data_IF_409498859677
#
_entry.id   IF_409498859677
#
_cell.length_a   1.000
_cell.length_b   1.000
_cell.length_c   1.000
_cell.angle_alpha   90.00
_cell.angle_beta   90.00
_cell.angle_gamma   90.00
#
_symmetry.space_group_name_H-M   'P 1'
#
loop_
_entity.id
_entity.type
_entity.pdbx_description
1 polymer ?
#
# COMPACT_ATOMS: atom_id res chain seq x y z
N UNK A 1 -9.59 32.22 1.03
CA UNK A 1 -8.15 31.48 2.06
C UNK A 1 -8.38 29.85 1.06
N UNK A 2 -6.97 30.14 0.82
CA UNK A 2 -6.69 29.08 -0.17
C UNK A 2 -5.75 27.57 1.00
N UNK A 3 -6.33 26.68 0.60
CA UNK A 3 -5.84 25.88 2.04
C UNK A 3 -4.72 24.94 0.98
N UNK A 4 -3.43 24.80 1.04
CA UNK A 4 -2.67 24.06 0.55
C UNK A 4 -2.03 22.78 2.01
N UNK A 5 -2.28 21.61 1.33
CA UNK A 5 -2.12 20.37 1.82
C UNK A 5 -0.70 20.02 1.28
N UNK A 6 0.08 19.73 2.24
CA UNK A 6 1.37 18.57 1.74
C UNK A 6 1.72 17.60 2.36
N UNK A 7 1.33 16.28 1.65
CA UNK A 7 1.53 15.45 2.51
C UNK A 7 2.64 14.42 1.73
N UNK A 8 3.73 14.43 2.60
CA UNK A 8 5.05 13.94 1.86
C UNK A 8 6.03 13.35 3.52
N UNK A 9 6.71 12.64 3.25
CA UNK A 9 7.51 11.38 4.05
C UNK A 9 8.98 11.96 3.60
N UNK A 10 9.28 12.67 5.05
CA UNK A 10 10.74 13.41 5.49
C UNK A 10 12.22 12.78 4.70
N UNK A 11 12.28 12.08 3.92
CA UNK A 11 13.31 11.41 2.80
C UNK A 11 13.55 12.44 1.63
N UNK A 12 12.07 13.03 1.11
CA UNK A 12 12.26 13.78 -0.41
C UNK A 12 11.95 15.46 -0.21
N UNK A 13 13.17 16.22 -0.74
CA UNK A 13 13.20 17.63 -0.61
C UNK A 13 12.22 18.15 -1.60
N UNK A 14 11.46 17.48 -2.38
CA UNK A 14 10.93 18.43 -3.41
C UNK A 14 9.59 18.66 -3.12
N UNK A 15 9.28 19.71 -2.94
CA UNK A 15 8.13 20.46 -2.39
C UNK A 15 7.10 20.94 -3.19
N UNK A 16 6.36 20.57 -3.74
CA UNK A 16 6.15 21.54 -5.10
C UNK A 16 4.58 22.34 -4.46
N UNK A 17 3.88 21.93 -3.19
CA UNK A 17 2.31 22.39 -2.77
C UNK A 17 3.09 23.84 -2.16
N UNK A 18 4.34 23.32 -1.39
CA UNK A 18 4.72 24.67 -0.83
C UNK A 18 5.13 26.22 -1.03
N UNK A 19 6.09 25.43 -2.74
CA UNK A 19 6.40 26.70 -3.58
C UNK A 19 5.26 27.27 -4.13
N UNK A 20 4.23 26.47 -4.81
CA UNK A 20 2.68 27.14 -4.79
C UNK A 20 2.34 28.38 -3.62
N UNK A 21 1.87 27.76 -2.86
CA UNK A 21 1.44 28.57 -1.42
C UNK A 21 2.81 29.56 -1.42
N UNK A 22 4.04 29.36 -1.44
CA UNK A 22 4.86 30.78 -1.34
C UNK A 22 4.28 31.69 -2.46
N UNK A 23 4.41 31.26 -3.64
CA UNK A 23 3.60 32.10 -4.71
C UNK A 23 2.66 32.84 -4.55
N UNK A 24 1.46 32.02 -4.23
CA UNK A 24 0.17 32.73 -3.98
C UNK A 24 1.00 34.19 -3.13
N UNK A 25 1.81 33.63 -1.61
CA UNK A 25 1.54 34.61 -0.98
C UNK A 25 2.38 35.62 -1.65
N UNK A 26 3.14 35.95 -1.73
CA UNK A 26 3.92 36.93 -2.82
C UNK A 26 3.10 37.59 -3.66
N UNK A 27 2.14 36.98 -4.78
CA UNK A 27 1.07 37.46 -5.39
C UNK A 27 -0.12 38.35 -5.06
N UNK A 28 -0.71 37.81 -3.60
CA UNK A 28 -1.66 38.49 -2.80
C UNK A 28 -0.86 39.47 -1.32
N UNK A 29 0.43 39.28 -1.66
CA UNK A 29 0.81 39.82 -0.24
C UNK A 29 0.24 39.56 1.30
N UNK A 30 0.31 38.58 1.66
CA UNK A 30 -0.89 37.42 2.27
C UNK A 30 0.62 36.92 3.49
N UNK A 31 -0.15 37.10 4.25
CA UNK A 31 0.74 36.23 5.52
C UNK A 31 0.77 34.61 5.15
N UNK A 32 1.44 33.54 5.14
CA UNK A 32 1.27 32.52 5.20
C UNK A 32 0.63 31.85 7.05
N UNK A 33 -0.02 31.43 7.05
CA UNK A 33 -0.36 30.48 8.53
C UNK A 33 0.19 28.88 8.56
N UNK A 34 0.74 28.48 9.09
CA UNK A 34 1.48 27.39 9.37
C UNK A 34 1.07 26.67 10.73
N UNK A 35 -0.10 25.68 10.46
CA UNK A 35 -0.55 24.97 11.49
C UNK A 35 0.62 24.44 12.58
N UNK A 36 1.43 23.24 11.84
CA UNK A 36 2.82 23.32 12.86
C UNK A 36 3.77 23.25 12.28
N UNK A 37 4.52 24.37 12.90
CA UNK A 37 6.18 24.49 12.44
C UNK A 37 7.03 23.28 12.82
N UNK A 38 6.94 22.01 13.71
CA UNK A 38 7.71 21.07 13.93
C UNK A 38 7.81 19.95 12.55
N UNK A 39 7.07 20.14 11.90
CA UNK A 39 6.89 19.39 10.89
C UNK A 39 7.21 19.58 9.64
N UNK A 40 7.81 21.03 9.68
CA UNK A 40 8.58 22.37 8.84
C UNK A 40 10.30 22.21 9.37
N UNK A 41 10.00 22.56 10.28
CA UNK A 41 11.75 22.72 10.79
C UNK A 41 12.67 21.66 11.06
N UNK A 42 12.10 20.71 10.67
CA UNK A 42 13.11 19.46 10.81
C UNK A 42 13.76 19.66 9.23
N UNK A 43 13.93 20.56 8.47
CA UNK A 43 14.67 20.89 7.43
C UNK A 43 15.14 22.47 7.62
N UNK A 44 16.45 22.12 7.94
CA UNK A 44 16.78 23.69 7.77
C UNK A 44 16.64 24.17 6.63
N UNK A 45 17.41 23.57 5.38
CA UNK A 45 16.93 24.49 4.66
C UNK A 45 15.79 25.06 4.03
N UNK A 46 14.57 23.98 4.81
CA UNK A 46 13.08 24.74 3.97
C UNK A 46 13.26 25.95 4.75
N UNK A 47 13.17 25.93 6.38
CA UNK A 47 13.36 27.25 6.83
C UNK A 47 14.15 28.33 6.02
N UNK A 48 15.48 28.29 6.12
CA UNK A 48 15.90 29.43 5.19
C UNK A 48 15.39 29.79 3.83
N UNK A 49 14.78 28.93 3.09
CA UNK A 49 13.84 28.98 1.68
C UNK A 49 12.99 29.78 2.20
N UNK A 50 11.99 30.17 3.42
CA UNK A 50 11.09 30.53 4.09
C UNK A 50 11.31 32.12 4.07
N UNK A 51 12.56 31.73 5.14
CA UNK A 51 13.17 33.08 5.11
C UNK A 51 13.41 34.05 3.81
N UNK A 52 14.22 33.67 3.15
CA UNK A 52 14.51 33.97 1.87
C UNK A 52 13.70 34.66 0.93
N UNK A 53 12.32 33.70 1.12
CA UNK A 53 10.97 34.01 -0.20
C UNK A 53 10.61 35.46 0.18
N UNK A 54 10.92 36.24 1.38
CA UNK A 54 10.35 37.77 1.82
C UNK A 54 8.90 37.84 2.43
N UNK A 55 8.41 36.02 2.57
CA UNK A 55 6.82 36.14 2.75
C UNK A 55 7.28 36.41 3.96
N UNK A 56 5.93 36.90 4.86
CA UNK A 56 5.40 37.05 6.21
C UNK A 56 5.07 35.69 6.71
N UNK A 57 4.83 34.79 7.96
CA UNK A 57 4.88 33.73 8.49
C UNK A 57 4.34 33.92 9.54
N UNK A 58 3.13 32.93 10.36
CA UNK A 58 2.40 32.65 11.70
C UNK A 58 2.69 31.52 11.86
N UNK A 59 3.29 30.64 13.02
CA UNK A 59 3.17 29.59 12.91
C UNK A 59 1.95 29.65 14.18
N UNK A 60 1.06 28.65 14.05
CA UNK A 60 0.10 28.57 15.13
C UNK A 60 0.38 28.21 16.04
N UNK A 61 0.90 26.96 16.27
CA UNK A 61 1.98 26.50 17.45
C UNK A 61 2.72 27.09 17.99
N UNK A 62 3.24 27.70 17.38
CA UNK A 62 4.46 29.03 18.12
C UNK A 62 3.48 30.65 17.85
N UNK A 63 3.16 31.10 18.20
CA UNK A 63 2.35 32.61 17.66
C UNK A 63 3.27 33.59 17.94
N UNK A 64 4.05 33.44 19.08
CA UNK A 64 5.35 34.42 19.38
C UNK A 64 6.68 33.60 18.73
N UNK A 65 6.44 33.32 17.46
CA UNK A 65 7.76 32.99 16.76
C UNK A 65 8.08 34.16 15.57
N UNK A 66 8.34 35.00 15.89
CA UNK A 66 8.93 36.15 15.07
C UNK A 66 10.06 35.56 13.96
N UNK A 67 9.99 36.16 12.88
CA UNK A 67 10.75 35.80 11.83
C UNK A 67 12.36 36.06 12.38
N UNK A 68 12.79 36.54 13.39
CA UNK A 68 14.18 36.47 14.02
C UNK A 68 14.23 35.53 14.97
N UNK A 69 13.35 34.90 15.87
CA UNK A 69 13.63 34.00 16.60
C UNK A 69 13.69 32.28 15.58
N UNK A 70 13.05 32.37 14.86
CA UNK A 70 12.98 31.65 13.98
C UNK A 70 14.56 31.19 13.43
N UNK A 71 14.75 32.20 12.84
CA UNK A 71 16.17 32.15 12.81
C UNK A 71 16.84 31.79 13.47
N UNK A 72 17.37 32.07 14.73
CA UNK A 72 17.99 31.87 15.89
C UNK A 72 17.77 30.62 16.14
N UNK A 73 16.43 30.30 15.94
CA UNK A 73 16.08 28.55 16.28
C UNK A 73 16.90 27.42 15.03
N UNK A 74 16.62 28.00 14.20
CA UNK A 74 17.44 27.73 12.59
C UNK A 74 18.67 27.16 12.93
N UNK A 75 19.62 28.36 13.27
CA UNK A 75 21.27 28.30 13.29
C UNK A 75 21.47 27.42 14.80
N UNK A 76 20.75 27.36 15.62
CA UNK A 76 20.81 26.48 16.64
C UNK A 76 20.59 25.08 16.40
N UNK A 77 19.16 24.66 15.90
CA UNK A 77 19.56 23.57 15.45
C UNK A 77 20.38 22.67 14.16
N UNK A 78 20.89 23.79 13.01
CA UNK A 78 22.36 23.63 12.39
C UNK A 78 23.25 23.08 13.50
N UNK A 79 23.88 23.91 14.29
CA UNK A 79 24.72 23.30 14.99
C UNK A 79 24.54 22.26 15.83
N UNK A 80 23.61 22.38 16.48
CA UNK A 80 23.53 20.46 16.72
C UNK A 80 23.47 19.70 16.01
N UNK A 81 22.74 19.48 14.93
CA UNK A 81 22.85 18.51 14.08
C UNK A 81 24.09 18.60 13.43
N UNK A 82 25.30 19.37 13.45
CA UNK A 82 26.69 19.44 13.14
C UNK A 82 27.45 18.67 14.23
N UNK A 83 27.33 18.93 15.26
CA UNK A 83 27.79 18.65 16.70
C UNK A 83 27.15 17.31 16.84
N UNK A 84 26.25 16.66 16.55
CA UNK A 84 25.75 15.14 16.58
C UNK A 84 26.67 14.23 15.42
N UNK A 85 26.44 15.34 14.32
CA UNK A 85 27.38 14.36 13.16
C UNK A 85 28.58 14.15 13.42
N UNK A 86 29.41 14.99 13.91
CA UNK A 86 30.71 15.33 14.78
C UNK A 86 31.38 13.92 15.60
N UNK A 87 30.18 14.06 16.47
CA UNK A 87 30.15 13.10 17.60
C UNK A 87 30.25 11.69 17.11
N UNK A 88 29.35 11.64 16.54
CA UNK A 88 28.73 9.92 15.16
C UNK A 88 30.34 9.46 14.67
N UNK A 89 30.69 10.87 13.64
CA UNK A 89 31.87 10.66 12.86
C UNK A 89 33.47 10.15 13.84
N UNK A 90 33.46 10.40 14.72
CA UNK A 90 34.49 10.51 15.76
C UNK A 90 34.39 9.25 16.49
N UNK A 91 33.06 8.14 16.74
CA UNK A 91 32.76 7.38 17.26
C UNK A 91 33.33 6.40 16.71
N UNK A 92 32.54 6.25 15.62
CA UNK A 92 32.58 5.44 14.67
C UNK A 92 34.16 5.35 13.96
N UNK A 93 35.07 6.58 13.70
CA UNK A 93 35.94 6.65 13.37
C UNK A 93 36.89 5.76 14.48
N UNK A 94 36.83 6.13 15.61
CA UNK A 94 37.19 5.32 16.85
C UNK A 94 36.96 3.77 17.20
N UNK A 95 35.71 3.47 16.35
CA UNK A 95 35.18 1.94 16.52
C UNK A 95 36.30 1.23 15.65
N UNK A 96 35.86 2.21 14.10
CA UNK A 96 36.88 1.44 13.12
C UNK A 96 38.55 0.97 13.40
N UNK A 97 39.01 1.89 14.41
CA UNK A 97 40.56 1.85 14.64
C UNK A 97 40.30 0.63 15.79
N UNK A 98 39.45 0.57 16.25
CA UNK A 98 39.35 -1.15 17.34
C UNK A 98 39.09 -2.30 16.18
N UNK A 99 39.18 -1.63 15.04
CA UNK A 99 38.40 -2.92 14.32
C UNK A 99 37.51 -3.45 13.94
N UNK A 100 36.29 -2.89 14.62
CA UNK A 100 34.97 -2.97 14.40
C UNK A 100 34.55 -3.15 13.34
N UNK A 101 33.68 -3.70 12.62
CA UNK A 101 33.13 -4.22 11.36
C UNK A 101 32.37 -3.49 11.06
N UNK A 102 32.46 -1.97 10.41
CA UNK A 102 30.97 -1.05 10.43
C UNK A 102 30.53 -1.38 9.22
N UNK A 103 28.82 -1.30 9.05
CA UNK A 103 28.04 -1.66 7.76
C UNK A 103 26.97 -3.05 8.62
N UNK A 104 25.61 -2.59 7.83
CA UNK A 104 24.38 -4.02 8.07
C UNK A 104 25.70 -5.22 8.09
N UNK A 105 24.81 -6.58 8.15
CA UNK A 105 25.43 -7.97 7.70
C UNK A 105 24.69 -7.65 6.25
N UNK A 106 25.92 -7.76 5.10
CA UNK A 106 26.27 -7.88 3.96
C UNK A 106 25.91 -9.29 4.16
N UNK A 107 24.71 -9.66 3.96
CA UNK A 107 24.76 -11.09 3.23
C UNK A 107 24.70 -10.99 1.75
N UNK A 108 24.69 -12.14 0.95
CA UNK A 108 25.15 -12.03 -0.27
C UNK A 108 24.26 -11.92 -1.27
N UNK A 109 24.38 -11.13 -2.59
CA UNK A 109 23.36 -10.99 -3.34
C UNK A 109 22.21 -12.04 -3.64
N UNK A 110 22.41 -13.24 -3.35
CA UNK A 110 21.87 -14.59 -3.75
C UNK A 110 20.74 -14.87 -2.27
N UNK A 111 21.86 -14.49 -1.22
CA UNK A 111 21.26 -14.53 -0.30
C UNK A 111 20.16 -13.71 0.71
N UNK A 112 20.18 -12.29 -0.23
CA UNK A 112 19.35 -10.75 -0.05
C UNK A 112 17.88 -11.62 -0.88
N UNK A 113 18.30 -12.05 -2.07
CA UNK A 113 17.32 -12.21 -3.04
C UNK A 113 16.36 -13.47 -2.81
N UNK A 114 16.85 -14.59 -1.69
CA UNK A 114 16.46 -15.79 -1.25
C UNK A 114 15.64 -14.76 -0.14
N UNK A 115 16.05 -14.52 0.65
CA UNK A 115 15.08 -13.76 1.97
C UNK A 115 13.86 -13.12 0.80
N UNK A 116 14.32 -12.01 -0.09
CA UNK A 116 13.21 -11.35 -0.83
C UNK A 116 11.79 -12.43 -1.17
N UNK A 117 12.29 -13.45 -1.76
CA UNK A 117 11.86 -14.86 -2.25
C UNK A 117 10.85 -15.75 -1.48
N UNK A 118 10.95 -15.62 -0.25
CA UNK A 118 10.45 -16.55 1.27
C UNK A 118 9.69 -15.22 1.60
N UNK A 119 10.12 -13.80 1.47
CA UNK A 119 8.73 -13.04 2.02
C UNK A 119 7.86 -12.53 1.33
N UNK A 120 8.15 -13.11 -0.01
CA UNK A 120 7.23 -12.88 -1.51
C UNK A 120 6.25 -13.95 -1.43
N UNK A 121 6.66 -15.07 -0.99
CA UNK A 121 5.95 -16.18 -1.06
C UNK A 121 5.43 -16.39 0.14
N UNK A 122 5.54 -15.62 1.33
CA UNK A 122 4.58 -15.68 2.26
C UNK A 122 3.58 -14.28 2.43
N UNK A 123 4.26 -13.58 1.44
CA UNK A 123 3.00 -12.25 1.28
C UNK A 123 2.30 -13.01 0.13
N UNK A 124 2.48 -13.68 -0.90
CA UNK A 124 1.43 -14.45 -1.85
C UNK A 124 0.30 -15.21 -0.86
N UNK A 125 0.60 -15.92 -0.01
CA UNK A 125 0.03 -17.19 0.88
C UNK A 125 -1.10 -16.09 1.28
N UNK A 126 -0.16 -15.21 2.31
CA UNK A 126 -1.39 -14.43 3.46
C UNK A 126 -2.61 -14.00 2.19
N UNK A 127 -2.39 -13.20 1.01
CA UNK A 127 -2.70 -12.53 0.66
C UNK A 127 -3.72 -13.52 -0.24
N UNK A 128 -3.26 -14.54 -0.95
CA UNK A 128 -4.32 -15.65 -1.68
C UNK A 128 -5.71 -16.43 -0.50
N UNK A 129 -4.80 -16.46 0.93
CA UNK A 129 -5.96 -16.76 2.09
C UNK A 129 -7.23 -15.78 2.12
N UNK A 130 -6.38 -14.36 2.49
CA UNK A 130 -7.41 -13.21 2.62
C UNK A 130 -7.90 -12.95 1.74
N UNK A 131 -7.62 -13.59 0.36
CA UNK A 131 -8.94 -13.31 -0.72
C UNK A 131 -9.69 -14.16 -0.66
N UNK A 132 -9.43 -15.88 -0.28
CA UNK A 132 -10.61 -16.61 -0.39
C UNK A 132 -11.63 -16.96 0.73
N UNK A 133 -11.34 -15.77 2.20
CA UNK A 133 -12.19 -15.53 3.20
C UNK A 133 -13.43 -14.18 2.69
N UNK A 134 -12.67 -12.64 1.51
CA UNK A 134 -13.65 -12.11 1.18
C UNK A 134 -14.51 -12.96 -0.22
N UNK A 135 -14.30 -13.63 -0.46
CA UNK A 135 -14.89 -14.52 -1.67
C UNK A 135 -16.80 -14.57 -1.10
N UNK A 136 -17.02 -14.85 -0.30
CA UNK A 136 -18.63 -15.50 0.45
C UNK A 136 -19.24 -13.86 0.04
N UNK A 137 -18.15 -13.10 0.73
CA UNK A 137 -18.60 -11.47 0.65
C UNK A 137 -19.14 -10.70 -0.32
N UNK A 138 -18.12 -10.65 -2.03
CA UNK A 138 -18.25 -10.56 -3.00
C UNK A 138 -19.68 -11.36 -3.30
N UNK A 139 -19.79 -12.06 -3.52
CA UNK A 139 -20.91 -13.08 -3.44
C UNK A 139 -21.84 -12.75 -3.55
N UNK A 140 -22.48 -12.05 -1.74
CA UNK A 140 -22.99 -11.71 -1.19
C UNK A 140 -23.54 -11.05 -1.62
N UNK A 141 -22.70 -9.83 -1.87
CA UNK A 141 -22.97 -8.50 -2.38
C UNK A 141 -24.01 -8.39 -4.04
N UNK A 142 -23.42 -9.47 -4.66
CA UNK A 142 -23.51 -9.99 -6.08
C UNK A 142 -25.21 -10.30 -6.18
N UNK A 143 -25.61 -10.98 -5.51
CA UNK A 143 -26.73 -11.82 -5.03
C UNK A 143 -27.77 -10.64 -4.59
N UNK A 144 -27.41 -9.29 -4.17
CA UNK A 144 -28.02 -8.08 -3.17
C UNK A 144 -28.14 -7.03 -4.73
N UNK A 145 -27.99 -7.70 -5.99
CA UNK A 145 -27.97 -6.99 -7.09
C UNK A 145 -27.46 -5.69 -7.51
N UNK A 146 -25.69 -6.00 -6.96
CA UNK A 146 -24.52 -4.59 -7.20
C UNK A 146 -24.37 -5.70 -8.89
N UNK A 147 -24.50 -5.17 -10.01
CA UNK A 147 -24.32 -5.74 -11.50
C UNK A 147 -23.00 -5.51 -11.93
N UNK A 148 -22.47 -4.09 -11.28
CA UNK A 148 -21.24 -3.37 -11.72
C UNK A 148 -20.16 -3.70 -10.92
N UNK A 149 -18.98 -3.98 -11.47
CA UNK A 149 -17.89 -4.14 -10.58
C UNK A 149 -17.15 -2.74 -9.98
N UNK A 150 -18.31 -1.65 -9.94
CA UNK A 150 -17.93 0.12 -9.96
C UNK A 150 -19.00 -0.53 -8.00
N UNK A 151 -20.11 -0.96 -8.59
CA UNK A 151 -21.28 -1.38 -7.33
C UNK A 151 -20.59 -1.90 -6.65
N UNK A 152 -19.78 -2.96 -6.72
CA UNK A 152 -18.98 -4.00 -5.79
C UNK A 152 -18.18 -3.12 -4.87
N UNK A 153 -16.98 -3.10 -5.54
CA UNK A 153 -16.25 -1.62 -4.96
C UNK A 153 -16.64 -0.71 -3.92
N UNK A 154 -18.02 -0.21 -4.40
CA UNK A 154 -18.60 0.85 -3.48
C UNK A 154 -19.18 0.01 -2.25
N UNK A 155 -20.00 -0.87 -2.34
CA UNK A 155 -20.38 -1.86 -1.42
C UNK A 155 -19.26 -2.17 -0.17
N UNK A 156 -17.81 -2.64 -0.95
CA UNK A 156 -17.01 -3.30 -0.01
C UNK A 156 -16.56 -2.23 0.78
N UNK A 157 -16.58 -1.01 0.15
CA UNK A 157 -15.78 0.28 0.96
C UNK A 157 -16.72 0.44 2.05
N UNK A 158 -18.18 0.57 1.41
CA UNK A 158 -18.88 1.44 2.75
C UNK A 158 -18.90 0.86 4.11
N UNK A 159 -18.71 -0.79 4.26
CA UNK A 159 -18.13 -1.24 5.83
C UNK A 159 -16.68 -1.50 6.27
N UNK A 160 -15.86 -0.56 5.40
CA UNK A 160 -14.66 -0.15 5.91
C UNK A 160 -13.56 -1.73 5.54
N UNK A 161 -14.02 -2.93 4.67
CA UNK A 161 -13.57 -3.92 4.42
C UNK A 161 -12.36 -3.74 3.79
N UNK A 162 -10.81 -4.04 4.81
CA UNK A 162 -9.72 -4.21 3.95
C UNK A 162 -9.15 -4.53 3.08
N UNK A 163 -8.32 -3.85 1.70
CA UNK A 163 -8.27 -4.93 0.63
C UNK A 163 -7.05 -6.17 1.53
N UNK A 164 -7.10 -6.87 0.49
CA UNK A 164 -6.34 -7.99 0.81
C UNK A 164 -4.96 -7.60 0.79
N UNK A 165 -4.75 -6.50 0.12
CA UNK A 165 -3.14 -6.04 0.73
C UNK A 165 -2.73 -4.89 1.66
N UNK A 166 -3.81 -4.97 2.13
CA UNK A 166 -3.82 -3.81 3.31
C UNK A 166 -3.29 -2.51 2.92
N UNK A 167 -4.02 -1.81 1.51
CA UNK A 167 -3.31 -0.73 0.89
C UNK A 167 -4.95 -0.12 0.68
N UNK A 168 -5.34 0.90 0.92
CA UNK A 168 -6.24 1.50 0.33
C UNK A 168 -8.04 0.87 0.06
N UNK A 169 -8.82 1.66 -0.43
CA UNK A 169 -10.06 1.32 -0.75
C UNK A 169 -10.57 0.27 -1.96
N UNK A 170 -11.13 -0.46 -2.18
CA UNK A 170 -11.51 -1.02 -3.40
C UNK A 170 -11.63 -0.72 -4.57
N UNK A 171 -10.92 -0.91 -5.24
CA UNK A 171 -11.14 -0.50 -6.93
C UNK A 171 -11.91 -1.56 -7.78
N UNK A 172 -12.51 -1.23 -8.88
CA UNK A 172 -13.35 -2.21 -9.33
C UNK A 172 -12.16 -2.96 -10.64
N UNK A 173 -11.08 -2.55 -10.61
CA UNK A 173 -9.79 -3.79 -11.13
C UNK A 173 -9.46 -4.69 -10.48
N UNK A 174 -9.42 -4.35 -9.18
CA UNK A 174 -8.83 -5.21 -7.68
C UNK A 174 -9.88 -6.42 -7.60
N UNK A 175 -11.42 -5.36 -7.52
CA UNK A 175 -12.95 -6.91 -7.74
C UNK A 175 -12.81 -7.92 -8.71
N UNK A 176 -12.16 -6.99 -9.93
CA UNK A 176 -12.02 -8.00 -11.19
C UNK A 176 -11.20 -9.50 -10.91
N UNK A 177 -9.86 -8.88 -10.53
CA UNK A 177 -9.23 -9.64 -10.17
C UNK A 177 -8.96 -10.98 -9.32
N UNK A 178 -9.60 -10.70 -7.92
CA UNK A 178 -10.28 -10.96 -6.94
C UNK A 178 -11.26 -12.00 -7.62
N UNK A 179 -11.86 -11.82 -8.29
CA UNK A 179 -13.13 -12.61 -8.46
C UNK A 179 -12.47 -13.25 -9.94
N UNK A 180 -11.67 -13.02 -10.82
CA UNK A 180 -11.23 -13.77 -11.66
C UNK A 180 -10.24 -14.90 -11.16
N UNK A 181 -9.81 -14.63 -9.66
CA UNK A 181 -8.74 -15.59 -8.77
C UNK A 181 -9.37 -16.68 -8.68
N UNK A 182 -11.18 -16.22 -8.00
CA UNK A 182 -12.12 -16.85 -7.63
C UNK A 182 -12.13 -18.02 -8.28
N UNK A 183 -12.90 -17.68 -9.33
CA UNK A 183 -13.60 -18.56 -10.37
C UNK A 183 -12.53 -19.74 -10.76
N UNK A 184 -11.26 -19.75 -10.93
CA UNK A 184 -10.26 -20.01 -11.28
C UNK A 184 -9.75 -21.04 -10.47
N UNK A 185 -10.12 -20.74 -9.14
CA UNK A 185 -9.46 -21.73 -7.63
C UNK A 185 -11.28 -22.87 -7.53
N UNK A 186 -12.48 -22.16 -8.03
CA UNK A 186 -13.75 -23.18 -7.98
C UNK A 186 -13.17 -24.53 -8.93
N UNK A 187 -12.72 -24.28 -9.90
CA UNK A 187 -12.57 -24.80 -11.33
C UNK A 187 -11.47 -25.50 -11.26
N UNK A 188 -10.28 -25.06 -10.30
CA UNK A 188 -9.05 -26.57 -9.62
C UNK A 188 -9.67 -27.12 -8.34
N UNK A 189 -10.79 -26.58 -7.85
CA UNK A 189 -11.24 -27.32 -7.09
C UNK A 189 -12.11 -28.42 -7.38
N UNK A 190 -12.93 -28.16 -8.49
CA UNK A 190 -14.10 -29.35 -8.43
C UNK A 190 -13.24 -30.33 -10.09
N UNK A 191 -12.32 -29.94 -10.34
CA UNK A 191 -11.20 -30.90 -11.06
C UNK A 191 -10.51 -31.98 -9.98
N UNK A 192 -10.49 -31.47 -8.90
CA UNK A 192 -9.78 -32.34 -7.70
C UNK A 192 -10.82 -33.34 -7.40
N UNK A 193 -11.89 -32.70 -6.65
CA UNK A 193 -12.73 -33.16 -6.79
C UNK A 193 -13.50 -34.89 -7.28
N UNK A 194 -13.46 -34.07 -8.92
CA UNK A 194 -13.56 -35.50 -9.16
C UNK A 194 -12.70 -36.19 -10.01
N UNK A 195 -11.47 -36.05 -9.73
CA UNK A 195 -10.59 -36.57 -9.60
C UNK A 195 -10.36 -37.79 -8.71
N UNK A 196 -10.63 -37.62 -7.98
CA UNK A 196 -10.77 -38.10 -6.37
C UNK A 196 -11.82 -39.17 -6.75
N UNK A 197 -13.41 -38.78 -6.99
CA UNK A 197 -14.47 -39.59 -7.12
C UNK A 197 -14.08 -40.73 -7.93
N UNK A 198 -13.44 -40.47 -9.13
CA UNK A 198 -13.17 -41.41 -10.20
C UNK A 198 -12.03 -42.35 -10.00
N UNK A 199 -11.12 -41.97 -8.91
CA UNK A 199 -10.35 -42.55 -8.30
C UNK A 199 -10.66 -43.90 -7.46
N UNK A 200 -11.25 -43.09 -6.75
CA UNK A 200 -12.18 -43.53 -5.82
C UNK A 200 -13.25 -45.23 -6.31
N UNK A 201 -14.09 -44.74 -7.58
CA UNK A 201 -14.45 -46.05 -8.39
C UNK A 201 -13.74 -46.96 -9.07
N UNK A 202 -12.85 -46.22 -9.61
CA UNK A 202 -11.65 -47.11 -10.38
C UNK A 202 -11.43 -48.34 -9.23
N UNK A 203 -11.01 -48.21 -8.39
CA UNK A 203 -10.09 -49.15 -7.17
C UNK A 203 -10.62 -50.00 -6.21
N UNK A 204 -12.13 -50.10 -6.72
CA UNK A 204 -13.09 -51.76 -6.32
C UNK A 204 -13.08 -51.52 -4.40
N UNK A 205 -13.45 -51.01 -3.75
CA UNK A 205 -13.95 -50.63 -2.52
C UNK A 205 -15.08 -49.95 -2.66
N UNK A 206 -15.61 -51.20 -1.72
CA UNK A 206 -17.45 -50.91 -1.46
C UNK A 206 -17.96 -49.43 -1.41
N UNK A 207 -19.02 -49.18 -2.27
CA UNK A 207 -19.65 -47.97 -2.41
C UNK A 207 -20.55 -48.32 -1.06
N UNK A 208 -20.31 -46.76 0.10
CA UNK A 208 -21.03 -46.77 1.21
C UNK A 208 -22.64 -45.47 0.51
N UNK A 209 -23.01 -45.34 -0.29
CA UNK A 209 -24.03 -44.70 -1.04
C UNK A 209 -25.41 -45.86 -1.65
N UNK A 210 -25.94 -46.82 -0.98
CA UNK A 210 -26.91 -47.67 -1.69
C UNK A 210 -28.12 -47.43 -1.66
N UNK A 211 -28.70 -45.82 -0.84
CA UNK A 211 -29.52 -45.92 -0.40
C UNK A 211 -29.45 -44.17 -0.14
N UNK A 212 -29.32 -43.43 -1.10
CA UNK A 212 -30.22 -42.33 -1.50
C UNK A 212 -30.56 -41.84 -2.93
N UNK A 213 -31.66 -42.07 -3.17
CA UNK A 213 -32.66 -41.81 -4.48
C UNK A 213 -32.29 -40.35 -4.54
N UNK A 214 -31.55 -39.62 -4.31
CA UNK A 214 -30.90 -38.09 -4.57
C UNK A 214 -31.42 -37.86 -6.27
N UNK A 215 -32.42 -37.52 -6.66
CA UNK A 215 -32.95 -36.90 -7.81
C UNK A 215 -32.08 -36.16 -8.67
N UNK A 216 -31.73 -36.39 -9.15
CA UNK A 216 -30.64 -35.59 -10.41
C UNK A 216 -31.47 -34.89 -11.57
N UNK A 217 -31.41 -33.51 -10.46
CA UNK A 217 -32.41 -32.44 -11.23
C UNK A 217 -30.99 -31.59 -12.00
N UNK A 218 -31.14 -32.76 -13.45
CA UNK A 218 -29.72 -31.48 -14.34
C UNK A 218 -30.42 -29.97 -14.07
N UNK A 219 -29.63 -29.04 -13.30
CA UNK A 219 -29.92 -27.60 -13.35
C UNK A 219 -28.73 -27.57 -15.14
N UNK A 220 -29.37 -26.53 -15.43
CA UNK A 220 -28.71 -26.26 -17.31
C UNK A 220 -27.23 -25.59 -16.90
N UNK A 221 -26.22 -26.06 -17.11
CA UNK A 221 -25.18 -25.01 -17.95
C UNK A 221 -25.19 -23.90 -17.81
N UNK A 222 -25.25 -23.11 -17.18
CA UNK A 222 -24.63 -21.82 -17.85
C UNK A 222 -23.80 -21.59 -19.12
N UNK A 223 -24.78 -20.47 -20.11
CA UNK A 223 -23.67 -20.04 -21.29
C UNK A 223 -22.85 -19.91 -21.57
N UNK A 224 -21.69 -19.47 -20.53
CA UNK A 224 -20.62 -18.33 -20.42
C UNK A 224 -19.63 -19.12 -20.60
N UNK A 225 -19.44 -19.81 -21.51
CA UNK A 225 -17.90 -20.76 -22.46
C UNK A 225 -18.04 -20.41 -23.92
N UNK A 226 -18.61 -19.14 -24.40
CA UNK A 226 -18.63 -19.11 -25.70
C UNK A 226 -17.68 -17.78 -26.15
N UNK A 227 -16.82 -16.93 -25.08
CA UNK A 227 -16.64 -15.90 -25.69
C UNK A 227 -15.01 -15.67 -25.31
N UNK A 228 -14.08 -16.60 -24.79
CA UNK A 228 -13.05 -16.22 -24.39
C UNK A 228 -11.57 -17.63 -25.13
N UNK A 229 -11.99 -17.92 -26.43
CA UNK A 229 -10.89 -17.85 -27.28
C UNK A 229 -11.21 -18.23 -28.73
N UNK A 230 -11.25 -16.42 -29.16
CA UNK A 230 -11.08 -16.04 -30.49
C UNK A 230 -9.93 -14.89 -30.18
N UNK A 231 -8.69 -14.81 -30.51
CA UNK A 231 -7.95 -13.78 -30.67
C UNK A 231 -6.37 -14.08 -29.68
N UNK A 232 -5.69 -14.85 -30.31
CA UNK A 232 -4.29 -15.15 -29.99
C UNK A 232 -3.93 -15.89 -31.59
N UNK A 233 -3.57 -15.61 -32.82
CA UNK A 233 -2.99 -15.73 -33.74
C UNK A 233 -2.94 -14.62 -34.43
N UNK A 234 -1.61 -13.80 -34.81
CA UNK A 234 -0.99 -13.15 -35.69
C UNK A 234 -1.35 -12.00 -36.31
N UNK A 235 -0.68 -10.95 -36.00
CA UNK A 235 0.41 -10.44 -36.71
C UNK A 235 2.11 -9.52 -36.14
#
# INVERSE_FOLDING_TARGET
>A
MEEVLEVESGKRNDRPALAAALKLCRKHKATLVIAKLDRLARNVAFISNLMESGVEFVAVDMPQANRFVVHILAAVAEQEAEAISKRTKAALAAAKARGTKLGGRRVSAERFAEIGAVARQVRSQIVSQVRSELLPTITAIQASGAISLRAISAELNAPEIPTPRRAGEWSAVQVQNDRYAAETSLAMVGRQTQATILTSLLQGGANPWRSCTFSLRLLPFPWWYSHVVRGWHKN
#
